data_IF_044730763966
#
_entry.id   IF_044730763966
#
_cell.length_a   1.000
_cell.length_b   1.000
_cell.length_c   1.000
_cell.angle_alpha   90.00
_cell.angle_beta   90.00
_cell.angle_gamma   90.00
#
_symmetry.space_group_name_H-M   'P 1'
#
loop_
_entity.id
_entity.type
_entity.pdbx_description
1 polymer ?
#
# COMPACT_ATOMS: atom_id res chain seq x y z
N UNK A 1 21.38 47.83 -10.13
CA UNK A 1 21.71 47.04 -8.67
C UNK A 1 20.53 45.87 -8.48
N UNK A 2 19.22 46.66 -8.03
CA UNK A 2 17.68 46.14 -7.60
C UNK A 2 17.52 45.05 -8.16
N UNK A 3 17.65 45.40 -9.63
CA UNK A 3 16.90 43.94 -11.01
C UNK A 3 17.84 42.58 -10.66
N UNK A 4 19.27 42.59 -10.47
CA UNK A 4 20.15 41.59 -10.73
C UNK A 4 19.91 40.72 -9.01
N UNK A 5 19.54 41.33 -8.50
CA UNK A 5 19.49 40.59 -6.77
C UNK A 5 18.04 39.90 -7.00
N UNK A 6 16.98 40.28 -7.78
CA UNK A 6 15.74 39.61 -7.91
C UNK A 6 16.19 38.72 -8.73
N UNK A 7 16.70 38.55 -9.81
CA UNK A 7 16.68 37.91 -10.79
C UNK A 7 17.81 36.79 -10.34
N UNK A 8 18.97 36.80 -9.68
CA UNK A 8 19.74 35.80 -8.80
C UNK A 8 19.12 35.25 -7.77
N UNK A 9 18.28 35.47 -7.04
CA UNK A 9 17.43 35.11 -5.90
C UNK A 9 16.02 33.74 -6.96
N UNK A 10 15.30 34.47 -7.81
CA UNK A 10 14.12 33.60 -8.27
C UNK A 10 15.32 32.81 -9.09
N UNK A 11 16.52 32.93 -9.56
CA UNK A 11 17.42 31.73 -10.36
C UNK A 11 17.73 30.69 -9.34
N UNK A 12 17.99 31.05 -7.78
CA UNK A 12 18.63 30.00 -6.89
C UNK A 12 17.35 29.17 -6.36
N UNK A 13 16.32 30.12 -5.96
CA UNK A 13 14.56 29.43 -5.57
C UNK A 13 14.00 28.37 -7.13
N UNK A 14 14.80 28.87 -8.02
CA UNK A 14 14.18 27.51 -9.05
C UNK A 14 15.13 26.75 -9.26
N UNK A 15 16.18 26.71 -9.40
CA UNK A 15 17.21 25.48 -8.77
C UNK A 15 17.09 24.69 -7.66
N UNK A 16 16.49 25.17 -6.60
CA UNK A 16 16.54 24.62 -5.58
C UNK A 16 15.54 24.05 -5.64
N UNK A 17 14.63 24.61 -5.80
CA UNK A 17 13.01 23.95 -6.48
C UNK A 17 13.15 22.56 -6.96
N UNK A 18 13.86 22.94 -8.46
CA UNK A 18 13.99 21.63 -8.86
C UNK A 18 14.50 20.68 -8.54
N UNK A 19 15.96 20.67 -8.09
CA UNK A 19 16.50 19.84 -7.02
C UNK A 19 16.37 18.79 -5.82
N UNK A 20 15.15 19.81 -5.17
CA UNK A 20 14.41 18.96 -4.35
C UNK A 20 13.04 18.01 -5.11
N UNK A 21 12.60 18.76 -5.97
CA UNK A 21 11.41 17.79 -6.78
C UNK A 21 12.37 16.81 -7.24
N UNK A 22 13.59 16.53 -7.81
CA UNK A 22 13.87 15.56 -8.53
C UNK A 22 14.63 14.36 -7.85
N UNK A 23 14.99 15.31 -6.35
CA UNK A 23 15.19 14.47 -5.19
C UNK A 23 14.40 13.03 -4.59
N UNK A 24 13.01 14.02 -4.51
CA UNK A 24 11.72 13.69 -4.12
C UNK A 24 10.99 12.29 -5.00
N UNK A 25 11.19 12.16 -6.71
CA UNK A 25 11.20 11.53 -7.20
C UNK A 25 12.08 10.06 -7.36
N UNK A 26 13.50 10.58 -7.26
CA UNK A 26 14.18 9.71 -7.18
C UNK A 26 14.06 8.67 -5.77
N UNK A 27 13.68 9.24 -4.76
CA UNK A 27 13.14 8.89 -3.61
C UNK A 27 11.67 7.84 -3.81
N UNK A 28 11.13 8.56 -4.70
CA UNK A 28 9.18 7.96 -4.73
C UNK A 28 9.65 6.67 -5.60
N UNK A 29 10.69 6.44 -6.61
CA UNK A 29 11.00 5.32 -7.36
C UNK A 29 11.89 4.29 -6.86
N UNK A 30 12.26 4.33 -5.88
CA UNK A 30 13.20 3.09 -4.73
C UNK A 30 12.31 2.72 -4.01
N UNK A 31 10.92 3.21 -3.97
CA UNK A 31 9.65 2.64 -3.01
C UNK A 31 8.73 2.07 -3.64
N UNK A 32 8.91 1.50 -5.04
CA UNK A 32 8.01 1.13 -5.78
C UNK A 32 8.20 -0.61 -5.48
N UNK A 33 7.37 -1.68 -5.41
CA UNK A 33 8.41 -3.03 -5.43
C UNK A 33 8.76 -3.30 -7.35
N UNK A 34 9.54 -4.19 -6.74
CA UNK A 34 10.25 -5.03 -7.92
C UNK A 34 9.68 -5.97 -8.60
N UNK A 35 8.93 -6.64 -8.51
CA UNK A 35 7.43 -7.85 -8.73
C UNK A 35 6.49 -6.82 -7.96
N UNK A 36 5.60 -6.67 -9.23
CA UNK A 36 3.72 -6.52 -8.80
C UNK A 36 2.89 -7.52 -9.72
N UNK A 37 1.89 -7.47 -9.07
CA UNK A 37 0.46 -8.06 -9.57
C UNK A 37 -0.50 -7.46 -9.07
N UNK A 38 -1.56 -6.75 -10.12
CA UNK A 38 -2.91 -6.06 -9.66
C UNK A 38 -3.78 -6.95 -10.25
N UNK A 39 -5.19 -6.85 -9.79
CA UNK A 39 -6.34 -7.54 -9.85
C UNK A 39 -7.27 -6.75 -9.95
N UNK A 40 -7.83 -5.91 -11.06
CA UNK A 40 -9.46 -5.92 -10.83
C UNK A 40 -10.04 -6.63 -10.14
N UNK A 41 -11.44 -5.58 -9.81
CA UNK A 41 -12.64 -6.48 -8.97
C UNK A 41 -13.61 -7.63 -10.26
N UNK A 42 -14.21 -8.36 -9.86
CA UNK A 42 -15.05 -9.27 -10.90
C UNK A 42 -16.57 -9.25 -10.10
N UNK A 43 -17.33 -9.81 -10.76
CA UNK A 43 -19.04 -10.06 -10.40
C UNK A 43 -19.27 -10.89 -8.80
N UNK A 44 -18.04 -11.47 -8.59
CA UNK A 44 -17.87 -12.51 -7.36
C UNK A 44 -18.38 -11.16 -6.54
N UNK A 45 -17.91 -9.82 -6.79
CA UNK A 45 -17.88 -8.91 -5.12
C UNK A 45 -18.83 -8.12 -5.41
N UNK A 46 -19.86 -8.39 -6.49
CA UNK A 46 -21.28 -7.65 -6.88
C UNK A 46 -21.67 -6.96 -5.16
N UNK A 47 -21.85 -8.39 -4.36
CA UNK A 47 -22.84 -8.17 -3.42
C UNK A 47 -22.33 -6.47 -2.17
N UNK A 48 -21.06 -6.70 -2.32
CA UNK A 48 -20.05 -5.42 -1.45
C UNK A 48 -19.81 -4.60 -2.98
N UNK A 49 -20.37 -4.45 -3.63
CA UNK A 49 -19.28 -3.12 -4.84
C UNK A 49 -19.78 -1.82 -4.07
N UNK A 50 -20.38 -1.43 -3.37
CA UNK A 50 -20.53 0.12 -2.95
C UNK A 50 -20.55 0.00 -0.97
N UNK A 51 -20.09 0.88 -0.65
CA UNK A 51 -20.19 1.24 0.90
C UNK A 51 -21.98 1.59 1.34
N UNK A 52 -23.01 1.24 0.42
CA UNK A 52 -24.17 1.50 0.92
C UNK A 52 -24.66 0.13 0.57
N UNK A 53 -24.18 -0.91 -0.05
CA UNK A 53 -24.28 -2.48 -0.07
C UNK A 53 -23.46 -3.01 1.08
N UNK A 54 -22.70 -2.29 1.48
CA UNK A 54 -21.38 -2.90 2.69
C UNK A 54 -21.47 -2.21 3.64
N UNK A 55 -21.87 -1.29 4.28
CA UNK A 55 -22.32 -0.34 4.88
C UNK A 55 -21.48 -0.53 6.40
N UNK A 56 -21.19 -1.31 6.89
CA UNK A 56 -20.36 -1.97 8.05
C UNK A 56 -18.92 -1.41 8.09
N UNK A 57 -17.79 -0.57 8.20
CA UNK A 57 -17.31 -0.07 8.23
C UNK A 57 -16.07 -1.47 8.83
N UNK A 58 -15.23 -2.05 7.93
CA UNK A 58 -14.18 -2.75 8.59
C UNK A 58 -13.22 -2.30 9.79
N UNK A 59 -13.02 -3.04 10.97
CA UNK A 59 -12.44 -2.86 11.90
C UNK A 59 -10.95 -3.83 11.66
N UNK A 60 -10.20 -3.03 12.56
CA UNK A 60 -8.93 -3.54 13.18
C UNK A 60 -8.75 -5.53 13.74
N UNK A 61 -9.78 -5.29 14.27
CA UNK A 61 -9.97 -6.25 15.04
C UNK A 61 -10.68 -7.94 13.69
N UNK A 62 -11.40 -7.46 13.45
CA UNK A 62 -11.74 -7.98 12.18
C UNK A 62 -10.87 -8.06 10.81
N UNK A 63 -9.60 -7.52 10.47
CA UNK A 63 -8.74 -7.83 9.53
C UNK A 63 -7.87 -8.83 10.20
N UNK A 64 -7.39 -8.05 11.27
CA UNK A 64 -6.19 -8.22 11.66
C UNK A 64 -6.12 -9.56 12.97
N UNK A 65 -6.95 -10.44 12.97
CA UNK A 65 -7.27 -10.68 14.49
C UNK A 65 -6.10 -11.69 15.14
N UNK A 66 -4.87 -12.30 14.89
CA UNK A 66 -3.99 -12.90 14.90
C UNK A 66 -2.61 -12.57 15.21
N UNK A 67 -2.63 -11.50 15.35
CA UNK A 67 -1.15 -10.69 15.37
C UNK A 67 -0.41 -11.47 14.81
N UNK A 68 -0.55 -11.95 14.25
CA UNK A 68 0.33 -12.91 13.32
C UNK A 68 0.14 -13.61 11.64
N UNK A 69 0.52 -13.65 10.80
CA UNK A 69 -0.02 -14.32 9.42
C UNK A 69 1.24 -15.62 8.98
N UNK A 70 0.55 -16.84 8.33
CA UNK A 70 1.36 -17.90 8.45
C UNK A 70 1.34 -18.28 6.58
N UNK A 71 2.18 -18.91 6.42
CA UNK A 71 1.95 -19.88 5.09
C UNK A 71 2.99 -20.72 4.82
N UNK A 72 3.05 -22.12 3.98
CA UNK A 72 4.11 -22.77 3.88
C UNK A 72 5.35 -23.13 4.61
N UNK A 73 4.95 -23.33 6.19
CA UNK A 73 5.74 -22.98 7.38
C UNK A 73 6.53 -21.68 7.70
N UNK A 74 6.37 -20.45 6.82
CA UNK A 74 7.08 -19.30 7.08
C UNK A 74 5.91 -18.45 7.99
N UNK A 75 6.33 -17.60 8.76
CA UNK A 75 5.56 -17.00 9.83
C UNK A 75 6.04 -15.45 10.05
N UNK A 76 5.32 -14.68 9.89
CA UNK A 76 5.72 -13.38 9.74
C UNK A 76 4.67 -12.65 11.48
N UNK A 77 5.19 -12.15 12.53
CA UNK A 77 4.61 -11.28 13.22
C UNK A 77 4.08 -10.29 13.39
N UNK A 78 3.16 -9.63 14.04
CA UNK A 78 2.71 -8.26 13.56
C UNK A 78 3.54 -7.38 14.23
N UNK A 79 4.06 -6.18 13.63
CA UNK A 79 4.61 -5.14 14.19
C UNK A 79 4.10 -3.98 14.55
N UNK A 80 2.59 -4.19 14.52
CA UNK A 80 1.47 -3.20 14.80
C UNK A 80 0.45 -3.46 14.11
N UNK A 81 -0.55 -2.21 13.76
CA UNK A 81 -1.28 -2.12 13.03
C UNK A 81 -2.32 -0.92 13.54
N UNK A 82 -2.47 -0.07 12.36
CA UNK A 82 -2.98 1.24 12.31
C UNK A 82 -4.22 1.57 11.61
N UNK A 83 -5.10 2.22 11.95
CA UNK A 83 -5.90 2.97 11.21
C UNK A 83 -5.78 4.52 10.81
N UNK A 84 -6.40 4.42 9.52
CA UNK A 84 -6.06 6.16 8.91
C UNK A 84 -7.33 6.09 8.08
N UNK A 85 -7.86 7.63 9.16
CA UNK A 85 -8.70 8.42 8.38
C UNK A 85 -8.25 9.32 7.07
N UNK A 86 -7.14 9.41 6.49
CA UNK A 86 -6.65 10.16 5.82
C UNK A 86 -6.03 9.08 5.16
N UNK A 87 -6.62 8.32 3.54
CA UNK A 87 -6.17 7.50 3.00
C UNK A 87 -4.63 8.10 1.77
N UNK A 88 -5.08 9.70 1.87
CA UNK A 88 -3.73 10.23 1.18
C UNK A 88 -2.61 10.23 1.77
N UNK A 89 -2.49 9.94 3.12
CA UNK A 89 -1.47 9.72 3.80
C UNK A 89 -0.97 8.29 3.77
N UNK A 90 -1.26 7.33 3.25
CA UNK A 90 -0.50 5.89 2.68
C UNK A 90 -0.35 5.67 1.62
N UNK A 91 -0.60 6.55 0.69
CA UNK A 91 -0.18 6.69 -0.68
C UNK A 91 0.88 7.78 -0.84
N UNK A 92 1.60 7.21 -2.47
CA UNK A 92 2.02 8.76 -2.85
C UNK A 92 1.71 8.34 -4.61
N UNK A 93 1.72 9.70 -5.26
CA UNK A 93 1.86 9.59 -6.54
C UNK A 93 0.60 9.79 -7.08
N UNK A 94 0.39 9.13 -8.12
CA UNK A 94 -1.02 9.01 -9.13
C UNK A 94 -2.04 8.67 -8.21
N UNK A 95 -1.47 7.38 -7.49
CA UNK A 95 -2.46 7.02 -6.12
C UNK A 95 -3.14 7.51 -5.16
N UNK A 96 -2.86 9.17 -4.88
CA UNK A 96 -3.41 10.00 -4.45
C UNK A 96 -4.79 10.59 -4.84
N UNK A 97 -4.61 10.89 -5.99
CA UNK A 97 -6.04 10.68 -6.78
C UNK A 97 -7.28 9.82 -6.55
N UNK A 98 -6.44 8.55 -6.83
CA UNK A 98 -7.26 7.51 -7.20
C UNK A 98 -7.96 6.86 -5.48
N UNK A 99 -7.08 7.45 -4.47
CA UNK A 99 -8.45 7.48 -3.51
C UNK A 99 -8.70 8.25 -2.53
N UNK A 100 -9.36 9.74 -3.78
CA UNK A 100 -10.50 10.34 -3.26
C UNK A 100 -11.76 10.36 -3.47
N UNK A 101 -12.34 10.14 -1.72
CA UNK A 101 -13.30 9.51 -1.61
C UNK A 101 -12.94 8.42 -0.73
N UNK A 102 -11.89 7.66 -0.24
CA UNK A 102 -11.64 6.98 0.49
C UNK A 102 -12.01 7.30 1.91
N UNK A 103 -12.85 6.53 2.91
CA UNK A 103 -13.01 6.64 4.43
C UNK A 103 -12.11 6.47 5.17
N UNK A 104 -11.80 5.17 5.06
CA UNK A 104 -10.67 4.11 5.95
C UNK A 104 -9.96 3.62 4.72
N UNK A 105 -8.43 3.80 5.82
CA UNK A 105 -7.57 2.85 5.16
C UNK A 105 -6.91 1.91 6.73
N UNK A 106 -6.70 0.59 6.73
CA UNK A 106 -6.51 -0.48 7.83
C UNK A 106 -5.09 -0.80 7.55
N UNK A 107 -4.02 -0.65 8.41
CA UNK A 107 -2.50 -1.20 7.51
C UNK A 107 -1.93 -1.88 9.00
N UNK A 108 -1.52 -2.70 8.55
CA UNK A 108 -0.46 -3.57 9.44
C UNK A 108 0.99 -4.14 8.76
N UNK A 109 2.05 -4.30 9.84
CA UNK A 109 2.90 -4.30 9.69
C UNK A 109 3.79 -5.75 9.93
N UNK A 110 4.60 -6.61 9.22
CA UNK A 110 4.95 -7.88 10.09
C UNK A 110 6.37 -8.02 9.62
N UNK A 111 7.22 -8.52 10.36
CA UNK A 111 7.99 -9.55 10.27
C UNK A 111 8.49 -10.68 10.84
N UNK A 112 9.55 -11.94 9.75
CA UNK A 112 10.04 -13.24 10.65
C UNK A 112 10.67 -12.98 11.48
N UNK A 113 10.32 -14.45 12.29
CA UNK A 113 11.16 -14.11 13.64
C UNK A 113 12.93 -14.34 13.35
N UNK A 114 13.47 -14.37 12.33
CA UNK A 114 14.88 -14.62 11.81
C UNK A 114 14.92 -12.97 11.42
N UNK A 115 14.04 -12.00 11.53
CA UNK A 115 14.36 -10.15 11.05
C UNK A 115 14.71 -10.61 9.52
N UNK A 116 14.60 -11.72 8.75
CA UNK A 116 15.08 -11.02 6.99
C UNK A 116 13.79 -10.70 6.34
N UNK A 117 12.41 -11.32 6.98
CA UNK A 117 11.82 -10.71 5.68
C UNK A 117 10.69 -9.52 6.32
N UNK A 118 10.78 -8.13 5.76
CA UNK A 118 9.44 -7.49 6.21
C UNK A 118 8.30 -7.46 5.50
N UNK A 119 7.10 -7.03 6.21
CA UNK A 119 5.78 -7.59 5.42
C UNK A 119 4.99 -6.48 5.53
N UNK A 120 3.94 -5.69 5.08
CA UNK A 120 3.60 -4.50 5.29
C UNK A 120 1.62 -5.24 4.33
N UNK A 121 0.31 -5.38 5.11
CA UNK A 121 -0.78 -5.02 4.46
C UNK A 121 -1.43 -3.69 4.67
N UNK A 122 -1.93 -3.54 3.41
CA UNK A 122 -3.36 -2.33 3.82
C UNK A 122 -4.44 -2.24 2.71
N UNK A 123 -5.55 -2.21 3.17
CA UNK A 123 -6.83 -2.23 2.95
C UNK A 123 -7.64 -0.85 2.79
N UNK A 124 -8.01 -0.34 1.44
CA UNK A 124 -8.43 0.49 1.75
C UNK A 124 -9.89 0.42 1.41
N UNK A 125 -10.99 1.60 1.97
CA UNK A 125 -12.53 1.56 2.04
C UNK A 125 -12.91 2.68 0.98
N UNK A 126 -13.18 2.41 -0.15
CA UNK A 126 -13.10 3.26 -0.85
C UNK A 126 -14.62 3.63 -1.78
N UNK A 127 -15.48 4.04 -2.05
CA UNK A 127 -17.07 4.69 -2.40
C UNK A 127 -17.62 3.58 -3.34
N UNK A 128 -17.07 2.55 -3.99
CA UNK A 128 -17.30 1.79 -5.35
C UNK A 128 -16.21 0.63 -5.75
N UNK A 129 -16.72 -0.15 -6.43
CA UNK A 129 -15.85 -0.94 -7.58
C UNK A 129 -15.38 -0.07 -8.06
N UNK A 130 -15.83 0.76 -8.71
CA UNK A 130 -15.02 1.86 -10.07
C UNK A 130 -13.87 2.29 -8.98
N UNK A 131 -13.99 2.67 -8.60
CA UNK A 131 -13.09 3.19 -7.18
C UNK A 131 -11.68 3.05 -6.93
N UNK A 132 -12.51 1.49 -6.76
CA UNK A 132 -11.13 0.22 -6.27
C UNK A 132 -10.83 -0.26 -7.59
N UNK A 133 -10.96 -0.39 -8.69
CA UNK A 133 -10.55 -0.58 -9.66
C UNK A 133 -9.24 0.28 -10.59
N UNK A 134 -9.79 1.87 -9.99
CA UNK A 134 -9.08 2.96 -10.45
C UNK A 134 -7.74 2.84 -9.60
N UNK A 135 -7.94 2.44 -8.21
CA UNK A 135 -6.90 2.88 -7.60
C UNK A 135 -5.94 1.19 -7.82
N UNK A 136 -6.24 0.17 -8.17
CA UNK A 136 -5.38 -0.97 -8.41
C UNK A 136 -4.91 -0.41 -10.15
N UNK A 137 -5.41 -0.01 -11.03
CA UNK A 137 -4.51 0.62 -11.55
C UNK A 137 -3.83 1.89 -11.84
N UNK A 138 -4.18 3.17 -10.95
CA UNK A 138 -2.66 4.01 -10.72
C UNK A 138 -1.69 3.03 -9.69
N UNK A 139 -1.89 2.33 -8.88
CA UNK A 139 -0.32 1.61 -7.92
C UNK A 139 0.06 0.89 -9.54
N UNK A 140 -0.40 0.63 -10.65
CA UNK A 140 0.64 0.26 -11.48
C UNK A 140 0.97 1.19 -12.38
N UNK A 141 1.32 2.62 -12.06
CA UNK A 141 1.28 3.64 -12.51
C UNK A 141 1.43 5.25 -12.07
N UNK A 142 2.58 5.04 -12.07
CA UNK A 142 3.08 6.55 -11.30
C UNK A 142 2.45 6.49 -9.54
N UNK A 143 2.48 6.07 -8.98
CA UNK A 143 1.61 6.15 -8.06
C UNK A 143 1.85 4.71 -6.84
N UNK A 144 2.04 4.35 -5.71
CA UNK A 144 1.95 3.28 -4.79
C UNK A 144 1.75 3.24 -3.52
N UNK A 145 1.85 2.91 -2.73
CA UNK A 145 1.56 2.51 -1.33
C UNK A 145 2.80 3.08 -0.70
N UNK A 146 3.10 3.62 0.44
CA UNK A 146 4.12 4.14 1.69
C UNK A 146 4.38 2.64 2.35
N UNK A 147 5.99 2.62 2.31
CA UNK A 147 5.73 1.68 3.64
C UNK A 147 5.55 2.21 5.17
N UNK A 148 5.37 0.94 5.33
CA UNK A 148 4.97 1.23 6.70
C UNK A 148 6.26 1.27 7.62
N UNK A 149 7.20 0.97 7.67
CA UNK A 149 8.56 0.55 8.19
C UNK A 149 9.50 0.89 7.47
N UNK A 150 10.32 2.25 8.70
CA UNK A 150 11.56 2.74 8.34
C UNK A 150 12.55 1.13 7.63
N UNK A 151 13.38 1.52 6.42
CA UNK A 151 14.14 0.55 5.68
C UNK A 151 13.63 -0.53 4.87
N UNK A 152 12.29 -0.53 4.71
CA UNK A 152 11.40 -1.47 3.79
C UNK A 152 11.91 -1.11 3.03
N UNK A 153 13.21 -1.77 2.56
CA UNK A 153 13.05 -2.36 0.59
C UNK A 153 12.18 -2.77 -0.48
N UNK A 154 11.31 -1.48 -0.34
CA UNK A 154 10.04 -1.63 -1.57
C UNK A 154 10.97 -2.61 -2.68
N UNK A 155 12.32 -1.86 -3.78
CA UNK A 155 12.77 -2.07 -5.07
C UNK A 155 12.92 -3.28 -5.11
N UNK A 156 13.60 -4.10 -4.05
CA UNK A 156 13.53 -5.87 -4.23
C UNK A 156 12.36 -6.70 -3.44
N UNK A 157 11.39 -6.04 -3.30
CA UNK A 157 10.21 -6.59 -2.90
C UNK A 157 9.05 -7.23 -3.92
N UNK A 158 8.01 -8.23 -3.52
CA UNK A 158 6.88 -8.67 -3.81
C UNK A 158 5.76 -7.73 -3.76
N UNK A 159 4.88 -7.19 -3.99
CA UNK A 159 3.84 -6.77 -3.94
C UNK A 159 2.66 -7.25 -5.23
N UNK A 160 1.34 -7.49 -3.85
CA UNK A 160 0.51 -7.80 -4.87
C UNK A 160 -1.06 -6.95 -4.07
N UNK A 161 -1.99 -6.34 -5.37
CA UNK A 161 -2.84 -5.43 -5.28
C UNK A 161 -4.37 -5.89 -5.40
N UNK A 162 -5.31 -6.32 -5.15
CA UNK A 162 -6.55 -6.73 -6.02
C UNK A 162 -7.50 -5.91 -5.04
N UNK A 163 -9.03 -5.43 -6.48
CA UNK A 163 -10.36 -4.90 -5.78
C UNK A 163 -10.99 -6.13 -5.72
N UNK A 164 -11.88 -5.76 -4.58
CA UNK A 164 -12.31 -6.66 -3.63
C UNK A 164 -13.81 -6.09 -3.49
N UNK A 165 -14.36 -5.64 -4.68
CA UNK A 165 -15.72 -4.99 -4.08
C UNK A 165 -15.02 -3.31 -4.56
N UNK A 166 -15.84 -2.70 -3.48
CA UNK A 166 -15.74 -1.41 -3.39
C UNK A 166 -14.23 -1.53 -1.88
N UNK A 167 -13.66 -2.67 -2.00
CA UNK A 167 -12.33 -2.36 -1.33
C UNK A 167 -10.98 -2.56 -2.41
N UNK A 168 -10.04 -2.19 -1.83
CA UNK A 168 -8.42 -2.77 -2.23
C UNK A 168 -7.54 -3.00 -0.98
N UNK A 169 -7.42 -4.13 -1.48
CA UNK A 169 -6.20 -4.63 -0.58
C UNK A 169 -4.73 -4.36 -1.37
N UNK A 170 -3.56 -4.44 -0.58
CA UNK A 170 -2.27 -4.65 -1.40
C UNK A 170 -1.25 -5.39 -0.18
N UNK A 171 -1.12 -6.36 -0.42
CA UNK A 171 -0.10 -7.11 0.35
C UNK A 171 1.68 -6.51 -0.34
N UNK A 172 2.17 -7.04 0.46
CA UNK A 172 3.61 -6.52 -0.15
C UNK A 172 4.81 -6.68 1.41
N UNK A 173 6.06 -7.90 0.66
CA UNK A 173 6.74 -8.18 1.05
C UNK A 173 8.30 -7.77 0.34
N UNK A 174 9.40 -7.33 1.53
CA UNK A 174 10.53 -7.47 0.86
C UNK A 174 11.46 -7.52 2.12
N UNK A 175 12.93 -8.26 1.54
CA UNK A 175 13.85 -9.10 2.20
C UNK A 175 13.76 -7.32 3.56
N UNK A 176 14.73 -7.65 4.54
CA UNK A 176 15.11 -6.61 5.18
C UNK A 176 16.41 -6.25 4.75
N UNK A 177 17.12 -5.33 5.59
CA UNK A 177 18.03 -4.46 5.15
C UNK A 177 19.21 -5.65 5.50
N UNK A 178 20.13 -5.70 4.49
CA UNK A 178 21.47 -6.60 4.35
C UNK A 178 20.90 -8.55 4.43
N UNK A 179 19.93 -8.92 4.28
CA UNK A 179 19.38 -9.94 4.64
C UNK A 179 19.74 -10.64 2.80
N UNK A 180 19.74 -10.49 2.12
CA UNK A 180 20.48 -10.71 1.11
C UNK A 180 19.45 -11.43 -0.01
N UNK A 181 19.40 -12.38 -0.62
CA UNK A 181 18.44 -12.95 -1.68
C UNK A 181 17.98 -13.88 -0.62
N UNK A 182 16.58 -13.36 -0.68
CA UNK A 182 15.53 -14.05 0.27
C UNK A 182 14.28 -15.05 -0.68
N UNK A 183 13.69 -15.86 -0.47
CA UNK A 183 12.24 -16.45 -1.07
C UNK A 183 11.31 -15.69 -0.51
N UNK A 184 10.37 -15.03 -1.15
CA UNK A 184 9.56 -14.07 -0.87
C UNK A 184 8.10 -14.79 -1.10
N UNK A 185 7.84 -16.46 -1.77
CA UNK A 185 6.83 -16.90 -1.91
C UNK A 185 5.92 -17.33 -1.04
N UNK A 186 6.31 -17.76 0.14
CA UNK A 186 5.73 -17.61 1.35
C UNK A 186 5.29 -17.01 1.98
N UNK A 187 6.30 -15.87 2.29
CA UNK A 187 6.46 -14.54 3.06
C UNK A 187 4.85 -13.52 2.00
N UNK A 188 4.94 -13.71 0.96
CA UNK A 188 3.92 -12.88 -0.08
C UNK A 188 2.64 -13.46 0.27
N UNK A 189 2.42 -15.05 0.22
CA UNK A 189 1.31 -15.78 0.74
C UNK A 189 0.76 -15.52 1.91
N UNK A 190 1.25 -15.63 3.02
CA UNK A 190 1.17 -15.30 4.78
C UNK A 190 0.42 -13.67 4.52
N UNK A 191 1.26 -12.93 3.65
CA UNK A 191 0.99 -11.35 4.21
C UNK A 191 -0.26 -11.25 3.33
N UNK A 192 -0.72 -11.77 2.46
CA UNK A 192 -1.70 -11.47 1.39
C UNK A 192 -3.05 -12.22 1.81
N UNK A 193 -2.84 -12.89 3.10
CA UNK A 193 -3.81 -13.68 3.65
C UNK A 193 -4.96 -13.18 4.66
N UNK A 194 -4.83 -11.41 5.29
CA UNK A 194 -5.80 -11.07 5.27
C UNK A 194 -7.24 -10.88 4.41
N UNK A 195 -6.38 -11.02 3.09
CA UNK A 195 -7.82 -10.11 2.07
C UNK A 195 -8.70 -11.70 2.15
N UNK A 196 -8.92 -12.48 2.74
CA UNK A 196 -9.84 -13.59 2.47
C UNK A 196 -10.65 -13.08 3.64
N UNK A 197 -10.71 -12.50 4.76
CA UNK A 197 -11.45 -11.88 5.99
C UNK A 197 -12.32 -11.36 4.86
N UNK A 198 -12.22 -10.37 4.02
CA UNK A 198 -13.21 -10.11 3.22
C UNK A 198 -14.15 -10.83 2.67
N UNK A 199 -13.86 -12.27 2.19
CA UNK A 199 -15.38 -12.91 1.79
C UNK A 199 -16.09 -13.22 2.62
N UNK A 200 -16.20 -13.37 4.08
CA UNK A 200 -17.17 -13.09 5.52
C UNK A 200 -18.31 -11.98 4.97
N UNK A 201 -17.68 -10.48 3.92
CA UNK A 201 -18.74 -9.96 3.56
C UNK A 201 -19.72 -10.19 2.51
N UNK A 202 -19.72 -11.45 1.78
CA UNK A 202 -20.03 -11.48 0.48
C UNK A 202 -21.23 -12.63 0.73
N UNK A 203 -21.36 -13.23 2.26
CA UNK A 203 -22.29 -14.12 2.54
C UNK A 203 -23.26 -13.60 3.64
N UNK A 204 -23.26 -13.01 3.83
CA UNK A 204 -24.46 -11.69 4.69
C UNK A 204 -25.39 -11.49 4.46
#
# INVERSE_FOLDING_TARGET
MRKWIVAAVVVLLAAGGAAAFLWSRAEEDTQRPATFRAERTTAHYEPIATRAADPDPLTVAEIFPTGSVSAGGTTLASQGTEELTDCASAVWGTAREAVAGCTQALRARYATGDGLVLGQFVIFNLADSAAADRLVDALGHGGFVRPAADGFQGSTGWAQARALGHYVTVSWVAPAPDAGKVDLTFPQVAVDSPSLLIQHRLVR
#
